data_IF_003525046336
#
_entry.id   IF_003525046336
#
_cell.length_a   1.000
_cell.length_b   1.000
_cell.length_c   1.000
_cell.angle_alpha   90.00
_cell.angle_beta   90.00
_cell.angle_gamma   90.00
#
_symmetry.space_group_name_H-M   'P 1'
#
loop_
_entity.id
_entity.type
_entity.pdbx_description
1 polymer ?
#
# COMPACT_ATOMS: atom_id res chain seq x y z
N UNK A 1 32.39 7.22 11.31
CA UNK A 1 32.82 5.54 10.74
C UNK A 1 31.49 4.58 12.14
N UNK A 2 31.71 5.64 13.13
CA UNK A 2 30.82 4.34 14.11
C UNK A 2 29.20 4.45 13.91
N UNK A 3 28.27 5.57 13.18
CA UNK A 3 26.75 5.25 12.80
C UNK A 3 26.74 4.81 11.97
N UNK A 4 27.27 4.62 10.76
CA UNK A 4 27.37 3.99 9.47
C UNK A 4 27.51 2.45 10.06
N UNK A 5 28.82 2.13 10.66
CA UNK A 5 28.44 0.45 10.71
C UNK A 5 27.53 -0.22 12.18
N UNK A 6 27.11 1.19 12.53
CA UNK A 6 25.95 0.97 13.67
C UNK A 6 24.67 0.48 12.62
N UNK A 7 24.04 1.37 12.00
CA UNK A 7 23.62 0.83 11.43
C UNK A 7 23.04 -0.10 10.25
N UNK A 8 24.10 -0.11 9.53
CA UNK A 8 24.63 -1.50 8.83
C UNK A 8 24.29 -2.74 9.91
N UNK A 9 24.78 -2.92 10.96
CA UNK A 9 24.38 -3.89 11.96
C UNK A 9 23.18 -3.99 12.56
N UNK A 10 22.98 -2.96 12.29
CA UNK A 10 20.93 -2.80 13.05
C UNK A 10 20.32 -3.28 11.70
N UNK A 11 20.45 -3.07 10.26
CA UNK A 11 19.86 -3.58 9.48
C UNK A 11 19.85 -4.80 8.79
N UNK A 12 21.62 -5.47 9.42
CA UNK A 12 21.35 -6.86 8.79
C UNK A 12 20.84 -7.41 10.32
N UNK A 13 20.53 -7.05 11.47
CA UNK A 13 20.10 -7.71 12.80
C UNK A 13 18.37 -7.95 12.24
N UNK A 14 18.05 -6.89 11.83
CA UNK A 14 16.47 -6.57 11.10
C UNK A 14 16.00 -7.78 10.30
N UNK A 15 17.33 -7.87 8.91
CA UNK A 15 17.44 -9.21 8.31
C UNK A 15 17.26 -10.10 8.80
N UNK A 16 17.82 -10.57 10.00
CA UNK A 16 17.61 -12.09 10.32
C UNK A 16 16.65 -12.21 11.39
N UNK A 17 15.36 -11.26 11.30
CA UNK A 17 14.10 -12.22 11.99
C UNK A 17 13.37 -12.43 10.66
N UNK A 18 13.37 -11.97 9.82
CA UNK A 18 12.70 -13.02 8.40
C UNK A 18 12.86 -14.24 8.35
N UNK A 19 14.12 -14.66 8.70
CA UNK A 19 14.58 -16.38 8.87
C UNK A 19 14.45 -16.59 9.97
N UNK A 20 14.13 -16.09 11.53
CA UNK A 20 13.48 -16.00 12.45
C UNK A 20 11.61 -16.51 12.34
N UNK A 21 11.55 -15.62 11.94
CA UNK A 21 9.79 -15.72 11.83
C UNK A 21 9.31 -17.17 10.91
N UNK A 22 9.84 -16.94 9.77
CA UNK A 22 9.82 -18.42 9.09
C UNK A 22 9.88 -19.84 9.51
N UNK A 23 10.57 -20.02 10.31
CA UNK A 23 11.80 -20.79 11.82
C UNK A 23 10.24 -20.89 12.69
N UNK A 24 10.41 -19.77 13.33
CA UNK A 24 9.40 -19.85 14.53
C UNK A 24 7.70 -20.26 14.62
N UNK A 25 7.16 -19.60 13.05
CA UNK A 25 5.54 -19.82 12.96
C UNK A 25 5.63 -21.33 12.68
N UNK A 26 5.94 -22.38 11.96
CA UNK A 26 5.71 -23.29 12.06
C UNK A 26 6.43 -24.43 13.27
N UNK A 27 7.26 -24.55 13.63
CA UNK A 27 7.60 -24.88 15.06
C UNK A 27 7.37 -24.41 16.48
N UNK A 28 7.32 -23.81 16.06
CA UNK A 28 6.75 -23.43 17.68
C UNK A 28 4.78 -23.07 18.27
N UNK A 29 4.45 -21.98 17.14
CA UNK A 29 2.99 -21.55 16.94
C UNK A 29 1.83 -22.80 16.03
N UNK A 30 2.94 -23.96 15.35
CA UNK A 30 2.58 -24.66 14.19
C UNK A 30 1.22 -24.07 13.73
N UNK A 31 1.93 -23.07 12.96
CA UNK A 31 0.90 -21.99 11.97
C UNK A 31 1.34 -23.06 10.32
N UNK A 32 -0.48 -22.99 10.09
CA UNK A 32 -0.28 -23.67 9.14
C UNK A 32 -0.13 -22.83 8.00
N UNK A 33 0.52 -23.65 7.07
CA UNK A 33 1.33 -22.73 5.63
C UNK A 33 -0.32 -22.76 4.96
N UNK A 34 -0.89 -21.19 4.72
CA UNK A 34 -1.84 -20.82 3.69
C UNK A 34 -0.81 -20.05 2.55
N UNK A 35 0.07 -20.56 2.20
CA UNK A 35 0.67 -19.40 1.03
C UNK A 35 0.47 -18.51 0.66
N UNK A 36 0.28 -17.65 2.32
CA UNK A 36 0.07 -16.34 1.96
C UNK A 36 0.34 -15.00 0.87
N UNK A 37 1.59 -15.71 0.18
CA UNK A 37 2.09 -14.88 -1.15
C UNK A 37 1.16 -14.88 -2.21
N UNK A 38 0.64 -15.94 -2.43
CA UNK A 38 -0.01 -16.60 -3.55
C UNK A 38 -0.57 -15.38 -4.07
N UNK A 39 -1.55 -14.62 -3.24
CA UNK A 39 -2.79 -13.40 -3.36
C UNK A 39 -1.81 -12.51 -4.44
N UNK A 40 -0.86 -12.01 -4.16
CA UNK A 40 -0.23 -11.26 -4.30
C UNK A 40 0.61 -11.86 -5.98
N UNK A 41 0.90 -12.98 -6.38
CA UNK A 41 0.86 -13.81 -7.53
C UNK A 41 0.25 -14.02 -8.31
N UNK A 42 -1.30 -14.06 -8.07
CA UNK A 42 -2.71 -13.68 -8.96
C UNK A 42 -2.38 -12.67 -9.30
N UNK A 43 -2.45 -11.57 -8.33
CA UNK A 43 -2.46 -10.05 -8.71
C UNK A 43 -1.62 -9.36 -9.97
N UNK A 44 -0.39 -10.07 -9.74
CA UNK A 44 0.71 -9.38 -10.49
C UNK A 44 0.67 -10.19 -12.04
N UNK A 45 0.08 -11.03 -12.14
CA UNK A 45 0.20 -12.30 -12.95
C UNK A 45 -0.88 -11.63 -13.84
N UNK A 46 -2.46 -11.25 -13.29
CA UNK A 46 -3.81 -10.64 -13.77
C UNK A 46 -2.95 -9.13 -14.43
N UNK A 47 -2.22 -8.13 -13.51
CA UNK A 47 -1.65 -6.70 -14.00
C UNK A 47 -0.58 -7.19 -15.61
N UNK A 48 0.12 -7.99 -15.37
CA UNK A 48 1.06 -8.35 -16.42
C UNK A 48 0.25 -8.47 -17.33
N UNK A 49 -0.59 -9.79 -17.28
CA UNK A 49 -1.53 -10.25 -18.50
C UNK A 49 -2.23 -8.68 -18.98
N UNK A 50 -2.99 -7.88 -18.21
CA UNK A 50 -3.59 -6.73 -18.58
C UNK A 50 -2.64 -5.65 -19.71
N UNK A 51 -1.17 -5.56 -19.27
CA UNK A 51 -0.93 -4.40 -19.44
C UNK A 51 0.35 -5.00 -20.93
N UNK A 52 0.59 -6.38 -20.77
CA UNK A 52 1.46 -6.93 -21.97
C UNK A 52 0.38 -7.15 -23.47
N UNK A 53 -1.14 -7.46 -22.99
CA UNK A 53 -1.93 -8.11 -24.03
C UNK A 53 -1.55 -10.01 -24.01
N UNK A 54 -0.61 -9.96 -23.40
CA UNK A 54 -0.50 -11.85 -23.55
C UNK A 54 -0.86 -13.05 -22.15
N UNK A 55 -1.12 -13.82 -22.28
CA UNK A 55 -1.79 -14.75 -21.02
C UNK A 55 -0.57 -15.07 -20.35
N UNK A 56 -0.09 -14.65 -19.69
CA UNK A 56 0.77 -14.84 -17.90
C UNK A 56 0.60 -15.96 -17.40
N UNK A 57 -0.72 -16.61 -17.76
CA UNK A 57 -1.24 -17.89 -17.24
C UNK A 57 -0.92 -19.35 -17.79
N UNK A 58 -0.28 -18.80 -19.24
CA UNK A 58 0.06 -19.91 -20.26
C UNK A 58 -1.08 -20.67 -20.25
N UNK A 59 -2.21 -20.23 -20.94
CA UNK A 59 -3.53 -20.93 -21.76
C UNK A 59 -4.49 -21.90 -20.37
N UNK A 60 -4.28 -21.72 -18.98
CA UNK A 60 -4.98 -22.23 -17.99
C UNK A 60 -6.12 -22.06 -18.04
N UNK A 61 -6.89 -20.80 -18.77
CA UNK A 61 -8.12 -20.05 -18.32
C UNK A 61 -8.50 -19.94 -19.76
N UNK A 62 -7.80 -20.97 -20.83
CA UNK A 62 -8.34 -20.54 -22.29
C UNK A 62 -8.03 -19.35 -22.95
N UNK A 63 -8.09 -19.63 -24.09
CA UNK A 63 -8.00 -18.33 -25.06
C UNK A 63 -8.32 -16.61 -24.42
N UNK A 64 -9.98 -16.56 -24.15
CA UNK A 64 -10.40 -15.98 -24.40
C UNK A 64 -10.05 -14.78 -22.94
N UNK A 65 -9.24 -15.49 -22.48
CA UNK A 65 -8.85 -15.05 -20.52
C UNK A 65 -8.13 -13.90 -20.74
N UNK A 66 -7.58 -13.57 -22.14
CA UNK A 66 -6.73 -11.95 -21.83
C UNK A 66 -7.73 -10.84 -22.55
N UNK A 67 -8.60 -11.18 -23.11
CA UNK A 67 -10.09 -10.69 -23.16
C UNK A 67 -10.79 -10.02 -22.16
N UNK A 68 -10.98 -11.38 -21.22
CA UNK A 68 -12.17 -11.04 -20.51
C UNK A 68 -11.30 -10.45 -18.70
N UNK A 69 -9.99 -10.50 -18.83
CA UNK A 69 -9.13 -9.65 -17.78
C UNK A 69 -9.31 -8.45 -17.96
N UNK A 70 -9.45 -7.66 -19.50
CA UNK A 70 -9.46 -6.55 -19.73
C UNK A 70 -10.84 -6.44 -20.09
N UNK A 71 -11.57 -6.41 -20.24
CA UNK A 71 -13.04 -6.23 -21.32
C UNK A 71 -14.29 -7.02 -20.73
N UNK A 72 -15.04 -6.59 -20.20
CA UNK A 72 -16.38 -6.94 -19.60
C UNK A 72 -17.52 -6.67 -20.48
N UNK A 73 -17.40 -7.72 -21.98
CA UNK A 73 -19.06 -7.41 -23.14
C UNK A 73 -20.08 -7.93 -22.34
N UNK A 74 -19.80 -8.93 -21.23
CA UNK A 74 -21.49 -10.07 -21.05
C UNK A 74 -22.19 -9.96 -19.80
N UNK A 75 -21.96 -8.90 -19.15
CA UNK A 75 -22.66 -8.01 -17.95
C UNK A 75 -22.80 -6.75 -17.28
N UNK A 76 -23.81 -6.08 -17.59
CA UNK A 76 -24.10 -4.86 -17.41
C UNK A 76 -24.09 -4.37 -16.14
N UNK A 77 -24.12 -4.56 -14.94
CA UNK A 77 -23.77 -3.97 -13.70
C UNK A 77 -22.95 -3.63 -12.90
N UNK A 78 -21.61 -3.77 -13.68
CA UNK A 78 -20.08 -3.75 -12.29
C UNK A 78 -18.95 -2.93 -13.81
N UNK A 79 -19.19 -2.91 -15.01
CA UNK A 79 -18.62 -1.91 -15.50
C UNK A 79 -17.15 -2.21 -16.17
N UNK A 80 -16.75 -3.42 -15.29
CA UNK A 80 -14.67 -3.62 -15.43
C UNK A 80 -14.67 -5.01 -15.54
N UNK A 81 -13.57 -5.37 -16.34
CA UNK A 81 -13.02 -6.74 -16.24
C UNK A 81 -12.25 -6.97 -15.23
N UNK A 82 -11.71 -8.40 -15.57
CA UNK A 82 -11.49 -9.28 -13.61
C UNK A 82 -10.06 -8.18 -12.94
N UNK A 83 -9.43 -8.01 -14.04
CA UNK A 83 -8.15 -6.77 -13.64
C UNK A 83 -8.08 -5.37 -13.22
N UNK A 84 -8.01 -4.93 -12.28
CA UNK A 84 -7.95 -3.70 -11.91
C UNK A 84 -6.97 -2.95 -10.66
N UNK A 85 -6.02 -2.17 -11.03
CA UNK A 85 -5.14 -2.00 -10.03
C UNK A 85 -5.26 -1.26 -8.53
N UNK A 86 -6.05 -1.73 -7.94
CA UNK A 86 -7.46 -1.41 -6.99
C UNK A 86 -7.00 -2.35 -5.92
N UNK A 87 -7.09 -3.85 -6.22
CA UNK A 87 -7.19 -5.00 -5.34
C UNK A 87 -7.12 -6.04 -6.05
N UNK A 88 -6.60 -6.91 -5.28
CA UNK A 88 -6.36 -8.67 -5.89
C UNK A 88 -7.58 -9.26 -5.80
N UNK A 89 -8.34 -8.78 -4.63
CA UNK A 89 -9.69 -9.43 -4.37
C UNK A 89 -10.77 -9.51 -5.88
N UNK A 90 -10.61 -8.57 -6.78
CA UNK A 90 -11.22 -9.13 -7.97
C UNK A 90 -11.03 -10.10 -8.74
N UNK A 91 -10.07 -11.33 -7.99
CA UNK A 91 -9.67 -12.77 -8.33
C UNK A 91 -10.17 -13.63 -7.39
N UNK A 92 -10.37 -13.14 -6.14
CA UNK A 92 -10.56 -14.13 -5.02
C UNK A 92 -11.98 -14.21 -4.72
N UNK A 93 -11.96 -12.52 -3.63
CA UNK A 93 -13.53 -12.75 -3.53
C UNK A 93 -13.92 -10.78 -3.43
N UNK A 94 -14.95 -10.12 -3.97
CA UNK A 94 -15.22 -9.27 -4.11
C UNK A 94 -16.54 -9.12 -3.75
N UNK A 95 -16.96 -8.12 -2.86
CA UNK A 95 -18.44 -8.17 -1.94
C UNK A 95 -19.06 -7.10 -2.74
N UNK A 96 -18.35 -5.90 -3.14
CA UNK A 96 -18.38 -4.70 -4.22
C UNK A 96 -18.42 -4.97 -5.56
N UNK A 97 -17.91 -5.94 -6.69
CA UNK A 97 -17.90 -6.45 -7.49
C UNK A 97 -19.09 -7.72 -7.63
N UNK A 98 -19.83 -7.43 -8.28
CA UNK A 98 -20.57 -8.57 -9.24
C UNK A 98 -20.29 -8.97 -10.11
N UNK A 99 -18.71 -8.72 -10.70
CA UNK A 99 -18.23 -9.38 -11.75
C UNK A 99 -16.75 -9.16 -11.84
N UNK A 100 -16.33 -9.75 -10.42
CA UNK A 100 -15.18 -10.62 -10.34
C UNK A 100 -15.07 -11.32 -11.14
N UNK A 101 -13.79 -11.81 -10.74
CA UNK A 101 -13.23 -13.48 -11.88
C UNK A 101 -12.53 -14.62 -10.34
N UNK A 102 -13.39 -14.81 -9.59
CA UNK A 102 -13.18 -15.20 -7.85
C UNK A 102 -13.07 -17.01 -8.52
N UNK A 103 -13.05 -17.28 -9.42
CA UNK A 103 -12.81 -18.84 -10.58
C UNK A 103 -10.99 -18.40 -10.27
N UNK A 104 -10.64 -17.46 -11.02
CA UNK A 104 -9.03 -17.59 -11.16
C UNK A 104 -8.24 -17.64 -9.56
N UNK A 105 -9.25 -17.82 -8.76
CA UNK A 105 -8.04 -17.45 -7.29
C UNK A 105 -8.21 -18.79 -7.17
N UNK A 106 -9.49 -19.99 -7.08
CA UNK A 106 -10.01 -20.82 -6.35
C UNK A 106 -9.30 -22.11 -7.27
N UNK A 107 -9.48 -22.02 -9.12
CA UNK A 107 -8.46 -22.74 -10.02
C UNK A 107 -7.30 -22.85 -9.45
N UNK A 108 -6.38 -21.73 -9.27
CA UNK A 108 -5.03 -22.00 -8.46
C UNK A 108 -4.39 -22.18 -7.79
N UNK A 109 -5.25 -22.33 -6.64
CA UNK A 109 -5.38 -22.94 -5.47
C UNK A 109 -4.32 -23.82 -5.32
N UNK A 110 -4.73 -24.79 -5.88
CA UNK A 110 -3.55 -26.17 -6.09
C UNK A 110 -2.22 -25.82 -6.82
N UNK A 111 -2.04 -24.80 -7.38
CA UNK A 111 -0.79 -24.43 -8.01
C UNK A 111 0.12 -23.59 -6.80
N UNK A 112 -0.61 -23.70 -6.01
CA UNK A 112 0.03 -22.48 -4.81
C UNK A 112 1.07 -23.03 -4.43
N UNK A 113 2.42 -21.88 -3.83
CA UNK A 113 3.67 -22.37 -3.47
C UNK A 113 4.80 -21.65 -4.79
N UNK A 114 5.49 -23.30 -5.04
CA UNK A 114 6.43 -23.44 -6.01
C UNK A 114 5.97 -23.25 -7.26
N UNK A 115 5.20 -23.97 -7.63
CA UNK A 115 4.37 -23.78 -9.09
C UNK A 115 4.29 -22.71 -9.92
N UNK A 116 2.94 -22.03 -8.86
CA UNK A 116 2.93 -20.36 -9.13
C UNK A 116 3.96 -19.22 -8.86
N UNK A 117 4.93 -19.35 -7.51
CA UNK A 117 6.25 -18.45 -7.97
C UNK A 117 7.01 -18.68 -9.13
N UNK A 118 7.18 -19.66 -9.69
CA UNK A 118 7.93 -19.92 -10.87
C UNK A 118 7.12 -19.21 -11.78
N UNK A 119 5.53 -19.72 -11.99
CA UNK A 119 5.23 -19.28 -13.31
C UNK A 119 4.82 -17.44 -13.05
N UNK A 120 5.15 -16.85 -11.70
CA UNK A 120 4.83 -15.65 -11.65
C UNK A 120 6.65 -15.11 -12.19
N UNK A 121 7.41 -15.30 -11.61
CA UNK A 121 8.95 -15.11 -11.97
C UNK A 121 8.66 -15.32 -13.52
N UNK A 122 8.46 -16.20 -13.83
CA UNK A 122 8.80 -16.41 -15.55
C UNK A 122 7.85 -15.02 -15.80
N UNK A 123 6.59 -14.61 -15.78
CA UNK A 123 6.23 -13.75 -16.19
C UNK A 123 6.74 -12.23 -15.95
N UNK A 124 7.38 -12.08 -14.78
CA UNK A 124 8.11 -10.76 -14.58
C UNK A 124 9.07 -10.88 -15.53
N UNK A 125 10.21 -11.95 -15.77
CA UNK A 125 11.28 -11.56 -16.65
C UNK A 125 10.60 -11.76 -18.02
N UNK A 126 9.26 -12.20 -18.76
CA UNK A 126 9.14 -12.00 -19.72
C UNK A 126 8.68 -10.78 -19.93
N UNK A 127 7.79 -10.41 -19.36
CA UNK A 127 6.99 -8.98 -19.17
C UNK A 127 7.36 -7.67 -18.58
N UNK A 128 8.96 -7.22 -18.06
CA UNK A 128 9.29 -6.52 -16.99
C UNK A 128 8.51 -5.10 -17.21
N UNK A 129 8.54 -4.43 -18.54
CA UNK A 129 7.75 -2.85 -18.66
C UNK A 129 6.30 -3.11 -18.24
N UNK A 130 5.71 -4.62 -18.44
CA UNK A 130 3.82 -4.76 -18.03
C UNK A 130 3.96 -4.69 -16.46
N UNK A 131 5.00 -5.58 -15.66
CA UNK A 131 5.03 -5.49 -14.50
C UNK A 131 5.17 -4.41 -14.21
N UNK A 132 6.15 -3.21 -14.22
CA UNK A 132 6.64 -1.90 -13.27
C UNK A 132 5.24 -0.94 -13.43
N UNK A 133 4.58 -1.22 -15.03
CA UNK A 133 3.14 -0.75 -15.12
C UNK A 133 2.33 -1.03 -14.42
N UNK A 134 2.27 -2.34 -14.31
CA UNK A 134 1.24 -2.75 -13.02
C UNK A 134 1.10 -2.18 -11.30
N UNK A 135 2.92 -2.39 -10.97
CA UNK A 135 3.12 -2.05 -9.88
C UNK A 135 2.97 -0.19 -9.69
N UNK A 136 3.10 0.46 -10.97
CA UNK A 136 3.26 2.03 -10.97
C UNK A 136 1.29 2.25 -10.80
N UNK A 137 1.07 1.49 -11.57
CA UNK A 137 -0.87 1.67 -11.84
C UNK A 137 -1.49 1.63 -9.58
N UNK A 138 -1.18 0.31 -9.67
CA UNK A 138 -1.48 0.06 -8.03
C UNK A 138 -1.35 0.79 -6.99
N UNK A 139 0.30 1.36 -7.24
CA UNK A 139 0.67 2.43 -6.09
C UNK A 139 0.40 3.79 -6.02
N UNK A 140 0.12 4.23 -7.80
CA UNK A 140 -0.85 5.54 -7.64
C UNK A 140 -2.39 5.70 -7.43
N UNK A 141 -2.78 4.32 -7.20
CA UNK A 141 -4.16 4.16 -6.73
C UNK A 141 -4.31 3.33 -5.54
N UNK A 142 -3.01 3.48 -4.88
CA UNK A 142 -2.91 3.15 -3.35
C UNK A 142 -2.09 4.47 -2.92
N UNK A 143 -1.23 5.16 -3.49
CA UNK A 143 -0.86 6.90 -2.93
C UNK A 143 -2.71 7.64 -3.10
N UNK A 144 -3.68 7.25 -4.07
CA UNK A 144 -4.43 7.98 -4.28
C UNK A 144 -4.15 9.69 -5.15
N UNK A 145 -2.42 9.51 -5.48
CA UNK A 145 -2.16 10.56 -6.09
C UNK A 145 -2.62 11.28 -7.29
N UNK A 146 -2.24 10.67 -8.20
CA UNK A 146 -2.59 11.47 -9.62
C UNK A 146 -3.76 10.05 -10.26
N UNK A 147 -4.95 10.59 -9.78
CA UNK A 147 -5.83 9.61 -10.43
C UNK A 147 -7.80 10.71 -9.86
N UNK A 148 -8.54 10.32 -10.74
CA UNK A 148 -9.75 10.61 -10.66
C UNK A 148 -10.82 9.49 -10.47
N UNK A 149 -11.54 9.96 -9.33
CA UNK A 149 -12.73 8.96 -8.72
C UNK A 149 -12.05 7.64 -7.94
N UNK A 150 -11.04 7.99 -7.14
CA UNK A 150 -10.10 7.15 -6.78
C UNK A 150 -10.23 6.84 -5.49
N UNK A 151 -10.24 8.27 -4.42
CA UNK A 151 -10.98 8.13 -3.60
C UNK A 151 -11.51 7.32 -2.51
N UNK A 152 -10.71 6.19 -1.90
CA UNK A 152 -11.74 5.68 -1.27
C UNK A 152 -11.54 6.08 0.76
N UNK A 153 -12.91 5.79 0.65
CA UNK A 153 -12.95 6.17 2.07
C UNK A 153 -12.67 5.14 3.24
N UNK A 154 -12.09 5.91 4.28
CA UNK A 154 -11.90 4.82 5.34
C UNK A 154 -13.14 4.31 5.66
N UNK A 155 -13.12 2.55 5.44
CA UNK A 155 -14.27 1.96 5.85
C UNK A 155 -13.88 1.29 7.10
N UNK A 156 -14.96 1.73 8.17
CA UNK A 156 -15.10 1.23 9.37
C UNK A 156 -16.39 0.25 9.91
N UNK A 157 -16.42 -0.75 10.59
CA UNK A 157 -16.99 -1.21 11.01
C UNK A 157 -17.81 -2.26 10.35
N UNK A 158 -17.31 -2.62 8.92
CA UNK A 158 -17.55 -3.99 8.00
C UNK A 158 -16.76 -5.31 8.50
N UNK A 159 -17.67 -5.91 9.26
CA UNK A 159 -17.31 -7.27 10.11
C UNK A 159 -17.71 -8.16 8.58
N UNK A 160 -16.62 -9.17 8.68
CA UNK A 160 -16.99 -10.34 7.63
C UNK A 160 -17.84 -11.18 7.68
N UNK A 161 -18.45 -11.45 6.64
CA UNK A 161 -19.73 -12.63 7.19
C UNK A 161 -19.57 -14.18 7.43
N UNK A 162 -17.70 -14.25 7.40
CA UNK A 162 -17.26 -15.30 7.94
C UNK A 162 -16.95 -14.79 9.91
N UNK A 163 -17.55 -14.23 9.85
CA UNK A 163 -16.63 -14.27 11.52
C UNK A 163 -17.91 -14.36 12.22
N UNK A 164 -18.84 -14.99 12.73
CA UNK A 164 -20.11 -15.16 13.60
C UNK A 164 -19.98 -15.40 15.06
N UNK A 165 -18.73 -15.30 15.52
CA UNK A 165 -18.27 -15.33 17.02
C UNK A 165 -18.60 -13.59 18.04
N UNK A 166 -18.49 -12.82 17.05
CA UNK A 166 -18.31 -11.28 17.41
C UNK A 166 -19.04 -10.24 16.39
N UNK A 167 -20.30 -9.97 17.20
CA UNK A 167 -21.44 -9.30 16.56
C UNK A 167 -20.55 -7.46 16.64
N UNK A 168 -20.49 -6.64 15.72
CA UNK A 168 -20.30 -5.19 16.25
C UNK A 168 -21.56 -4.45 16.09
N UNK A 169 -21.86 -3.68 17.02
CA UNK A 169 -22.83 -2.74 17.36
C UNK A 169 -22.35 -1.57 17.45
N UNK A 170 -22.37 -0.28 16.20
CA UNK A 170 -22.95 0.63 16.48
C UNK A 170 -23.23 1.35 17.19
N UNK A 171 -22.66 2.52 17.82
CA UNK A 171 -22.49 2.86 19.09
C UNK A 171 -22.77 4.53 18.68
N UNK A 172 -23.30 5.66 19.28
CA UNK A 172 -23.22 7.21 19.23
C UNK A 172 -21.73 7.84 18.84
N UNK A 173 -20.87 6.83 20.05
CA UNK A 173 -19.61 7.71 19.82
C UNK A 173 -18.89 7.12 18.50
N UNK A 174 -19.52 6.00 18.26
CA UNK A 174 -18.42 5.12 16.71
C UNK A 174 -18.81 5.77 16.03
N UNK A 175 -19.93 6.14 15.61
CA UNK A 175 -20.49 6.63 14.76
C UNK A 175 -19.93 8.17 14.34
N UNK A 176 -19.60 9.24 15.57
CA UNK A 176 -19.06 9.93 15.31
C UNK A 176 -17.38 10.33 14.55
N UNK A 177 -16.42 8.61 15.41
CA UNK A 177 -15.89 8.46 15.21
C UNK A 177 -15.66 7.85 13.36
N UNK A 178 -16.37 7.21 12.98
CA UNK A 178 -16.75 6.77 11.67
C UNK A 178 -17.04 8.17 10.64
N UNK A 179 -17.56 9.17 10.91
CA UNK A 179 -17.98 10.08 10.61
C UNK A 179 -16.62 11.19 10.42
N UNK A 180 -16.01 11.07 11.35
CA UNK A 180 -14.47 11.89 11.19
C UNK A 180 -13.60 11.28 10.45
N UNK A 181 -13.42 9.96 10.43
CA UNK A 181 -12.55 8.97 9.83
C UNK A 181 -13.00 8.95 8.35
N UNK A 182 -14.78 9.28 7.76
CA UNK A 182 -14.85 9.24 6.70
C UNK A 182 -14.29 11.09 6.07
N UNK A 183 -14.79 11.81 6.77
CA UNK A 183 -15.11 12.79 6.53
C UNK A 183 -13.09 13.38 6.63
N UNK A 184 -12.23 13.07 7.14
CA UNK A 184 -10.74 13.02 6.98
C UNK A 184 -10.28 12.37 5.66
N UNK A 185 -10.31 11.10 5.54
CA UNK A 185 -10.14 10.33 4.25
C UNK A 185 -10.73 10.99 2.78
N UNK A 186 -11.54 11.90 2.72
CA UNK A 186 -11.90 12.54 1.57
C UNK A 186 -11.36 14.29 1.75
N UNK A 187 -10.58 14.39 2.72
CA UNK A 187 -10.04 15.68 2.42
C UNK A 187 -9.08 15.83 1.87
N UNK A 188 -8.36 16.74 1.26
CA UNK A 188 -7.23 17.61 0.81
C UNK A 188 -5.76 16.58 1.32
N UNK A 189 -5.81 16.08 2.37
CA UNK A 189 -4.61 15.87 3.92
C UNK A 189 -5.32 14.45 4.17
N UNK A 190 -6.80 13.90 3.60
CA UNK A 190 -6.88 12.35 3.68
C UNK A 190 -5.74 11.22 2.89
N UNK A 191 -5.99 11.73 1.84
CA UNK A 191 -5.08 10.85 0.97
C UNK A 191 -3.92 10.29 1.53
N UNK A 192 -3.45 8.81 0.90
CA UNK A 192 -2.14 8.10 1.50
C UNK A 192 -1.04 8.53 0.82
N UNK A 193 -0.93 9.70 0.08
CA UNK A 193 0.60 10.12 0.01
C UNK A 193 0.74 11.39 0.55
N UNK A 194 -0.13 11.61 1.14
CA UNK A 194 0.00 13.46 2.18
C UNK A 194 1.03 12.36 3.40
N UNK A 195 0.54 11.34 3.79
CA UNK A 195 1.26 10.98 5.13
C UNK A 195 3.09 10.13 4.31
N UNK A 196 3.15 9.74 3.33
CA UNK A 196 4.29 9.20 3.03
C UNK A 196 5.07 10.57 2.73
N UNK A 197 4.59 11.63 2.33
CA UNK A 197 5.35 13.27 2.20
C UNK A 197 5.58 13.49 3.36
N UNK A 198 4.61 13.28 4.37
CA UNK A 198 4.84 13.96 5.80
C UNK A 198 6.49 13.20 6.45
N UNK A 199 6.42 12.34 6.22
CA UNK A 199 7.35 11.30 6.66
C UNK A 199 9.07 11.71 5.98
N UNK A 200 8.52 11.90 4.49
CA UNK A 200 9.88 12.49 3.89
C UNK A 200 10.20 13.89 4.40
N UNK A 201 9.42 15.04 4.25
CA UNK A 201 9.46 15.96 5.16
C UNK A 201 9.98 16.26 6.41
N UNK A 202 9.46 15.12 7.25
CA UNK A 202 10.03 15.07 8.36
C UNK A 202 11.41 14.36 8.32
N UNK A 203 11.92 13.71 7.42
CA UNK A 203 13.55 13.43 7.15
C UNK A 203 14.38 14.64 7.11
N UNK A 204 13.70 15.40 6.41
CA UNK A 204 14.47 16.74 5.80
C UNK A 204 14.52 17.77 6.76
N UNK A 205 12.96 17.69 7.84
CA UNK A 205 13.11 18.72 8.77
C UNK A 205 14.11 17.90 10.35
N UNK A 206 14.05 16.47 10.43
CA UNK A 206 15.26 16.06 11.85
C UNK A 206 16.45 16.46 11.54
N UNK A 207 17.10 16.72 10.58
CA UNK A 207 18.23 17.84 10.67
C UNK A 207 18.66 19.00 11.47
N UNK A 208 17.22 19.40 11.41
CA UNK A 208 17.19 20.94 12.48
C UNK A 208 17.35 20.05 13.68
N UNK A 209 17.23 19.06 14.37
CA UNK A 209 16.93 18.75 15.70
C UNK A 209 18.53 18.64 16.36
N UNK A 210 18.76 19.93 17.13
CA UNK A 210 20.23 19.71 17.80
C UNK A 210 20.44 18.53 18.56
N UNK A 211 19.63 17.98 19.08
CA UNK A 211 19.93 17.11 20.02
C UNK A 211 19.90 15.64 19.40
N UNK A 212 20.97 15.03 19.57
CA UNK A 212 21.52 13.96 18.74
C UNK A 212 20.96 12.50 18.93
N UNK A 213 20.04 12.49 20.42
CA UNK A 213 19.35 11.01 20.19
C UNK A 213 17.85 11.40 19.65
N UNK A 214 17.45 12.45 20.20
CA UNK A 214 16.04 12.96 19.65
C UNK A 214 15.80 12.53 17.93
N UNK A 215 16.61 13.60 17.36
CA UNK A 215 16.98 13.56 16.23
C UNK A 215 17.25 12.20 15.23
N UNK A 216 18.15 11.34 15.92
CA UNK A 216 18.45 9.74 15.61
C UNK A 216 17.21 8.63 15.51
N UNK A 217 16.27 9.19 16.56
CA UNK A 217 15.01 8.21 16.88
C UNK A 217 13.86 8.91 16.14
N UNK A 218 13.80 10.48 15.63
CA UNK A 218 13.07 10.97 14.70
C UNK A 218 13.35 10.51 13.80
N UNK A 219 14.42 10.73 12.86
CA UNK A 219 14.82 10.03 11.61
C UNK A 219 14.23 8.83 11.02
N UNK A 220 14.46 7.84 12.31
CA UNK A 220 14.44 6.49 11.84
C UNK A 220 13.19 5.92 12.01
N UNK A 221 12.24 6.94 12.75
CA UNK A 221 10.91 6.80 13.02
C UNK A 221 10.20 6.67 11.64
N UNK A 222 10.13 8.46 11.35
CA UNK A 222 9.99 8.58 9.81
C UNK A 222 10.63 7.72 8.36
N UNK A 223 11.79 7.11 8.20
CA UNK A 223 12.50 6.63 7.62
C UNK A 223 11.35 5.08 7.64
N UNK A 224 11.39 4.77 8.79
CA UNK A 224 10.37 3.19 8.73
C UNK A 224 9.00 3.61 8.24
N UNK A 225 8.38 4.71 8.57
CA UNK A 225 7.19 4.75 7.30
C UNK A 225 7.52 4.79 6.12
N UNK A 226 8.09 5.51 6.03
CA UNK A 226 8.61 5.86 4.26
C UNK A 226 9.03 4.67 3.50
N UNK A 227 9.66 4.14 4.08
CA UNK A 227 10.24 2.64 3.46
C UNK A 227 8.93 1.53 3.70
N UNK A 228 8.26 1.43 4.68
CA UNK A 228 7.11 0.57 5.12
C UNK A 228 6.17 0.76 3.73
N UNK A 229 5.92 2.00 3.10
CA UNK A 229 5.20 2.51 2.08
C UNK A 229 5.53 2.34 0.93
N UNK A 230 7.15 2.39 0.90
CA UNK A 230 7.16 2.36 -0.63
C UNK A 230 7.91 0.53 -0.70
N UNK A 231 7.48 -0.49 0.22
CA UNK A 231 7.40 -1.40 -0.14
C UNK A 231 6.51 -2.40 -0.41
N UNK A 232 5.56 -1.28 0.04
CA UNK A 232 4.17 -1.86 -0.68
C UNK A 232 3.80 -1.52 -2.34
N UNK A 233 4.59 -1.07 -3.04
CA UNK A 233 5.28 -0.73 -4.73
C UNK A 233 5.57 -2.31 -5.00
N UNK A 234 6.14 -2.65 -4.07
CA UNK A 234 6.92 -4.63 -4.60
C UNK A 234 5.72 -5.42 -3.92
N UNK A 235 5.20 -5.28 -3.02
CA UNK A 235 4.39 -6.03 -1.95
C UNK A 235 3.28 -5.86 -1.96
N UNK A 236 2.63 -4.70 -2.68
CA UNK A 236 1.12 -4.35 -2.59
C UNK A 236 0.14 -5.28 -2.84
N UNK A 237 -1.07 -5.73 -2.23
CA UNK A 237 -1.64 -6.37 -3.32
C UNK A 237 -3.30 -5.55 -2.97
N UNK A 238 -3.64 -4.57 -2.48
CA UNK A 238 -4.82 -3.80 -1.99
C UNK A 238 -4.74 -2.43 -1.60
N UNK A 239 -5.63 -1.43 -2.22
CA UNK A 239 -5.37 0.43 -1.67
C UNK A 239 -5.96 0.50 -0.75
N UNK A 240 -6.14 -0.65 0.42
CA UNK A 240 -7.14 0.47 1.33
C UNK A 240 -6.27 0.79 2.46
N UNK A 241 -6.80 1.67 3.49
CA UNK A 241 -6.27 2.50 4.40
C UNK A 241 -5.58 2.10 5.17
N UNK A 242 -5.88 0.32 5.01
CA UNK A 242 -5.36 -0.08 6.39
C UNK A 242 -3.99 -0.47 6.26
N UNK A 243 -3.56 -0.56 4.99
CA UNK A 243 -1.87 -1.34 4.73
C UNK A 243 -1.39 0.68 4.93
N UNK A 244 -1.48 1.61 5.04
CA UNK A 244 -0.38 3.25 5.10
C UNK A 244 -0.83 2.67 6.44
N UNK A 245 -1.39 2.81 7.64
CA UNK A 245 -1.28 2.57 9.38
C UNK A 245 -0.01 3.19 9.65
N UNK A 246 1.15 2.13 9.47
CA UNK A 246 2.41 2.27 9.79
C UNK A 246 3.08 3.66 9.83
N UNK A 247 3.07 4.09 8.20
CA UNK A 247 3.46 5.78 7.89
C UNK A 247 2.78 6.65 8.80
N UNK A 248 1.30 6.56 8.70
CA UNK A 248 0.51 7.30 9.30
C UNK A 248 0.63 8.13 10.88
N UNK A 249 1.15 6.43 11.60
CA UNK A 249 1.80 6.89 13.11
C UNK A 249 2.93 7.55 13.19
N UNK A 250 3.83 7.01 12.29
CA UNK A 250 5.09 7.39 12.43
C UNK A 250 5.01 8.79 11.78
N UNK A 251 4.23 9.83 11.00
CA UNK A 251 4.39 11.06 10.93
C UNK A 251 3.47 11.59 11.98
N UNK A 252 1.98 10.71 12.46
CA UNK A 252 1.48 11.67 13.46
C UNK A 252 2.58 11.55 15.46
N UNK A 253 3.53 10.30 15.28
CA UNK A 253 4.08 10.22 16.60
C UNK A 253 5.49 11.79 16.48
N UNK A 254 5.79 11.71 14.94
CA UNK A 254 7.02 12.63 14.70
C UNK A 254 6.40 13.98 14.75
N UNK A 255 5.36 14.57 14.63
CA UNK A 255 4.76 15.72 14.50
C UNK A 255 4.94 16.44 15.44
N UNK A 256 4.48 15.97 16.98
CA UNK A 256 5.04 17.39 17.83
C UNK A 256 6.52 17.52 18.36
N UNK A 257 7.12 16.49 17.70
CA UNK A 257 8.90 16.44 17.97
C UNK A 257 9.75 17.61 17.20
N UNK A 258 8.87 17.20 16.07
CA UNK A 258 9.51 18.27 14.81
C UNK A 258 8.71 19.84 14.42
N UNK A 259 7.89 19.86 15.76
CA UNK A 259 6.70 21.30 16.03
C UNK A 259 7.66 21.86 16.78
N UNK A 260 8.42 21.28 18.00
CA UNK A 260 9.17 22.12 18.89
C UNK A 260 10.41 21.90 18.56
N UNK A 261 11.25 21.25 18.69
CA UNK A 261 12.16 20.56 18.08
C UNK A 261 12.95 21.81 17.17
N UNK A 262 11.59 21.99 16.01
CA UNK A 262 12.27 22.77 15.06
C UNK A 262 11.33 23.68 14.25
N UNK A 263 10.21 23.55 14.19
CA UNK A 263 9.45 24.77 13.46
C UNK A 263 9.33 25.91 14.48
N UNK A 264 8.86 25.67 16.18
CA UNK A 264 9.58 26.83 16.73
C UNK A 264 10.45 27.38 17.17
N UNK A 265 11.84 26.87 16.78
CA UNK A 265 13.18 27.47 16.89
C UNK A 265 13.37 28.83 16.11
N UNK A 266 13.60 29.72 16.46
CA UNK A 266 13.65 30.81 15.61
C UNK A 266 14.49 30.90 14.89
N UNK A 267 16.28 30.26 15.50
CA UNK A 267 17.45 30.39 15.38
C UNK A 267 17.76 29.33 14.67
N UNK A 268 16.70 28.58 14.30
CA UNK A 268 17.16 28.17 12.88
C UNK A 268 16.35 28.49 11.54
N UNK A 269 17.27 28.20 10.36
CA UNK A 269 16.97 28.71 8.65
C UNK A 269 16.05 28.50 8.68
N UNK A 270 15.22 29.41 8.28
CA UNK A 270 13.46 29.42 7.58
C UNK A 270 13.79 28.17 6.41
N UNK A 271 14.84 27.57 5.83
CA UNK A 271 14.28 26.68 4.45
C UNK A 271 14.19 24.91 5.33
N UNK A 272 14.76 24.63 6.87
CA UNK A 272 14.67 23.58 7.79
C UNK A 272 13.09 24.08 8.62
N UNK A 273 13.00 25.13 9.05
CA UNK A 273 10.99 25.11 9.80
C UNK A 273 10.23 24.91 8.84
N UNK A 274 10.13 25.82 7.57
CA UNK A 274 9.08 25.68 6.68
C UNK A 274 9.81 25.43 5.04
N UNK A 275 10.49 24.96 4.75
CA UNK A 275 10.96 24.65 3.61
C UNK A 275 10.24 22.73 3.72
N UNK A 276 9.95 22.28 4.62
CA UNK A 276 9.46 21.18 4.86
C UNK A 276 8.14 20.86 4.67
N UNK A 277 7.20 22.14 4.99
CA UNK A 277 5.72 22.72 5.12
C UNK A 277 5.48 22.96 3.74
N UNK A 278 6.58 23.65 2.90
CA UNK A 278 6.39 24.56 1.74
C UNK A 278 6.31 23.24 0.72
N UNK A 279 6.70 22.09 1.07
CA UNK A 279 7.28 21.30 0.14
C UNK A 279 5.83 20.04 0.49
N UNK A 280 5.41 20.16 1.28
CA UNK A 280 3.97 19.31 1.55
C UNK A 280 2.81 20.47 0.78
N UNK A 281 3.13 21.67 0.87
CA UNK A 281 2.04 22.92 0.02
C UNK A 281 2.22 22.60 -1.16
N UNK A 282 3.13 22.45 -1.85
CA UNK A 282 3.39 22.60 -3.47
C UNK A 282 3.13 21.60 -3.95
N UNK A 283 3.25 20.17 -3.13
CA UNK A 283 2.96 18.64 -3.46
C UNK A 283 1.25 18.85 -4.09
N UNK A 284 0.75 19.31 -2.63
CA UNK A 284 -0.80 19.38 -2.79
C UNK A 284 -1.22 19.73 -3.75
N UNK A 285 -0.46 21.52 -4.26
CA UNK A 285 -1.29 22.34 -5.43
C UNK A 285 -0.73 21.57 -6.36
N UNK A 286 0.62 21.03 -6.42
CA UNK A 286 0.79 20.75 -8.09
C UNK A 286 -0.04 19.37 -8.35
N UNK A 287 -0.59 18.36 -7.13
CA UNK A 287 -1.56 17.40 -7.61
C UNK A 287 -3.22 17.69 -7.55
N UNK A 288 -3.54 18.70 -6.51
CA UNK A 288 -4.55 19.61 -7.27
C UNK A 288 -4.60 20.40 -8.15
N UNK A 289 -3.79 21.03 -9.26
CA UNK A 289 -4.03 21.49 -10.70
C UNK A 289 -3.71 20.22 -11.40
N UNK A 290 -3.05 18.87 -11.28
CA UNK A 290 -2.86 18.07 -12.44
C UNK A 290 -4.14 17.41 -12.26
N UNK A 291 -4.69 16.90 -11.17
CA UNK A 291 -5.64 16.16 -11.08
C UNK A 291 -7.51 17.30 -11.99
N UNK A 292 -7.12 18.45 -11.53
CA UNK A 292 -8.29 19.82 -12.24
C UNK A 292 -7.99 19.46 -13.41
N UNK A 293 -6.89 19.53 -14.33
CA UNK A 293 -6.52 20.33 -15.42
C UNK A 293 -6.00 19.38 -16.16
N UNK A 294 -5.03 17.76 -16.32
CA UNK A 294 -4.86 17.28 -16.50
C UNK A 294 -5.35 15.94 -16.89
N UNK A 295 -5.65 15.43 -15.59
CA UNK A 295 -6.42 14.30 -15.83
C UNK A 295 -7.94 14.56 -15.95
#
# INVERSE_FOLDING_TARGET
>A
MGFIRRTVIAGLLSLLFIPGHMFADPYFFRVPDIKPISPLQVFDLGGITYFSGRDQYKGFFGPDFVEKNRNFKDRPESGRGCYTPRHWDTYGWDPDLKGGCPEVYENLKPKFGRELTNLWVDAIVAEPRAYLMHRTAHLNRFLQFLCKGCEEPVKTGWQSNNQKEVTFTPNPIYNVIEWLSVNWSLSPFGPPYIYLLVCIAFMWASLGIRDRITRHVTFALVSSGTLYTLALFVIGIAHEYRYIYWTMLAALIATPVIFARVVMRKDLRASLRFGPLALIAAVIAFREIAVRFFL
#
